data_IF_794507869433
#
_entry.id   IF_794507869433
#
_cell.length_a   1.000
_cell.length_b   1.000
_cell.length_c   1.000
_cell.angle_alpha   90.00
_cell.angle_beta   90.00
_cell.angle_gamma   90.00
#
_symmetry.space_group_name_H-M   'P 1'
#
loop_
_entity.id
_entity.type
_entity.pdbx_description
1 polymer ?
#
# COMPACT_ATOMS: atom_id res chain seq x y z
N UNK A 1 5.93 13.09 12.80
CA UNK A 1 5.10 11.87 12.25
C UNK A 1 3.99 12.25 11.56
N UNK A 2 4.06 11.95 9.94
CA UNK A 2 2.97 12.29 9.22
C UNK A 2 1.50 10.84 9.44
N UNK A 3 0.97 10.90 9.75
CA UNK A 3 -0.34 10.44 9.67
C UNK A 3 -0.85 9.71 8.32
N UNK A 4 -1.85 8.93 8.26
CA UNK A 4 -2.51 8.42 7.11
C UNK A 4 -4.07 7.74 7.44
N UNK A 5 -5.07 7.99 6.63
CA UNK A 5 -6.09 7.45 6.59
C UNK A 5 -6.51 6.68 5.55
N UNK A 6 -6.40 5.15 6.18
CA UNK A 6 -6.72 4.13 4.53
C UNK A 6 -7.95 3.34 5.23
N UNK A 7 -8.74 2.57 4.20
CA UNK A 7 -9.27 1.56 4.04
C UNK A 7 -8.86 0.52 3.51
N UNK A 8 -8.05 0.30 2.96
CA UNK A 8 -6.85 -0.97 2.31
C UNK A 8 -6.77 -1.60 3.65
N UNK A 9 -6.23 -2.77 3.34
CA UNK A 9 -5.50 -4.05 4.13
C UNK A 9 -4.11 -3.87 4.31
N UNK A 10 -4.01 -4.68 6.14
CA UNK A 10 -3.06 -4.96 6.01
C UNK A 10 -2.44 -6.19 5.22
N UNK A 11 -1.22 -5.84 4.67
CA UNK A 11 -0.75 -7.10 3.61
C UNK A 11 0.24 -8.37 4.93
N UNK A 12 1.27 -7.51 5.73
CA UNK A 12 1.90 -7.97 6.39
C UNK A 12 2.35 -7.47 7.70
N UNK A 13 2.75 -7.66 8.68
CA UNK A 13 3.20 -7.06 10.05
C UNK A 13 5.05 -7.89 10.30
N UNK A 14 5.37 -7.01 10.35
CA UNK A 14 6.87 -7.09 10.83
C UNK A 14 6.95 -6.50 11.92
N UNK A 15 7.89 -7.13 12.78
CA UNK A 15 8.53 -6.97 14.50
C UNK A 15 10.01 -6.13 14.02
N UNK A 16 10.17 -5.27 14.13
CA UNK A 16 11.47 -4.47 13.98
C UNK A 16 12.05 -3.59 14.99
N UNK A 17 13.09 -3.78 15.77
CA UNK A 17 14.02 -2.92 16.62
C UNK A 17 14.44 -1.53 16.07
N UNK A 18 14.08 -0.45 16.15
CA UNK A 18 13.76 0.69 15.63
C UNK A 18 14.67 1.73 16.98
N UNK A 19 15.19 2.89 15.80
CA UNK A 19 15.64 3.81 16.69
C UNK A 19 15.10 5.29 15.86
N UNK A 20 15.41 6.51 16.41
CA UNK A 20 15.00 8.00 15.51
C UNK A 20 15.86 8.23 14.98
N UNK A 21 16.13 8.59 13.49
CA UNK A 21 16.47 8.76 12.26
C UNK A 21 17.66 9.91 12.64
N UNK A 22 17.13 10.30 13.84
CA UNK A 22 18.15 11.57 14.34
C UNK A 22 18.77 11.84 14.87
N UNK A 23 18.58 9.92 15.61
CA UNK A 23 19.78 9.53 16.89
C UNK A 23 21.17 9.34 16.72
N UNK A 24 21.91 10.51 17.55
CA UNK A 24 23.34 10.99 17.43
C UNK A 24 24.03 9.36 17.76
N UNK A 25 24.78 8.39 16.75
CA UNK A 25 25.30 7.72 17.00
C UNK A 25 26.91 7.98 17.66
N UNK A 26 27.26 6.55 18.61
CA UNK A 26 28.03 6.63 18.81
C UNK A 26 28.83 5.25 18.74
N UNK A 27 30.24 5.09 18.14
CA UNK A 27 30.56 3.81 17.74
C UNK A 27 31.33 2.94 18.96
N UNK A 28 30.94 2.03 18.91
CA UNK A 28 30.94 0.99 19.74
C UNK A 28 30.06 0.97 21.23
N UNK A 29 29.47 1.47 20.91
CA UNK A 29 28.44 1.44 22.23
C UNK A 29 27.08 0.66 21.56
N UNK A 30 26.54 -0.06 22.44
CA UNK A 30 25.20 -0.60 22.84
C UNK A 30 24.20 0.51 22.45
N UNK A 31 23.21 0.15 21.54
CA UNK A 31 21.92 1.01 21.28
C UNK A 31 20.37 0.44 22.22
N UNK A 32 20.21 1.36 22.86
CA UNK A 32 18.52 0.56 23.62
C UNK A 32 17.81 1.19 21.83
N UNK A 33 17.72 0.15 21.48
CA UNK A 33 16.25 -0.17 20.08
C UNK A 33 14.70 0.01 20.54
N UNK A 34 13.87 0.43 20.32
CA UNK A 34 12.66 0.35 20.39
C UNK A 34 12.00 -1.18 19.45
N UNK A 35 11.55 -2.26 20.35
CA UNK A 35 11.12 -3.14 19.37
C UNK A 35 9.46 -2.58 19.29
N UNK A 36 9.26 -2.32 18.02
CA UNK A 36 7.77 -2.14 17.66
C UNK A 36 7.36 -3.41 16.47
N UNK A 37 6.28 -3.50 16.31
CA UNK A 37 5.44 -3.93 15.14
C UNK A 37 5.39 -2.89 14.32
N UNK A 38 5.39 -3.11 12.73
CA UNK A 38 5.58 -1.98 11.00
C UNK A 38 4.09 -2.92 10.72
N UNK A 39 3.40 -2.46 10.32
CA UNK A 39 2.26 -2.99 9.84
C UNK A 39 2.35 -2.42 7.74
N UNK A 40 2.61 -3.60 7.10
CA UNK A 40 2.76 -3.04 5.78
C UNK A 40 1.22 -2.73 5.10
N UNK A 41 0.71 -1.38 5.26
CA UNK A 41 -1.17 -1.64 4.27
C UNK A 41 -0.40 -1.42 2.69
N UNK A 42 -1.19 -2.62 2.07
CA UNK A 42 -1.10 -2.49 0.71
C UNK A 42 -2.16 -1.64 0.08
N UNK A 43 -1.97 -0.70 -0.69
CA UNK A 43 -2.75 0.61 -1.49
C UNK A 43 -2.73 0.07 -3.18
N UNK A 44 -3.43 0.45 -3.80
CA UNK A 44 -3.46 0.84 -4.78
C UNK A 44 -3.63 1.85 -5.57
N UNK A 45 -2.94 2.19 -6.65
CA UNK A 45 -2.97 3.57 -7.58
C UNK A 45 -3.24 3.07 -9.23
N UNK A 46 -3.98 4.19 -9.58
CA UNK A 46 -4.33 3.69 -11.16
C UNK A 46 -3.85 5.42 -11.78
N UNK A 47 -3.29 5.06 -12.42
CA UNK A 47 -2.91 6.27 -13.41
C UNK A 47 -3.68 6.32 -14.86
N UNK A 48 -4.29 7.21 -15.15
CA UNK A 48 -4.91 6.79 -16.55
C UNK A 48 -3.18 7.77 -17.31
N UNK A 49 -3.41 7.29 -18.52
CA UNK A 49 -1.88 7.56 -19.14
C UNK A 49 -2.87 7.38 -20.83
N UNK A 50 -2.33 8.83 -21.68
CA UNK A 50 -2.54 8.52 -23.17
C UNK A 50 -1.36 8.20 -23.82
N UNK A 51 -1.38 7.46 -24.87
CA UNK A 51 0.00 7.51 -25.93
C UNK A 51 -0.26 7.91 -26.90
N UNK A 52 0.39 9.07 -27.63
CA UNK A 52 -0.16 9.42 -28.87
C UNK A 52 0.93 9.01 -29.85
N UNK A 53 0.61 9.20 -31.65
CA UNK A 53 0.88 8.57 -32.42
C UNK A 53 2.53 8.09 -32.53
N UNK A 54 3.43 9.38 -31.89
CA UNK A 54 5.05 8.93 -31.44
C UNK A 54 5.46 8.13 -30.37
N UNK A 55 4.50 6.94 -30.05
CA UNK A 55 4.70 6.59 -29.03
C UNK A 55 5.36 7.35 -27.51
N UNK A 56 4.71 8.40 -27.69
CA UNK A 56 4.60 9.57 -26.13
C UNK A 56 3.87 9.13 -25.02
N UNK A 57 3.96 8.33 -23.90
CA UNK A 57 3.14 8.36 -22.43
C UNK A 57 3.00 9.98 -21.97
N UNK A 58 1.78 10.25 -22.09
CA UNK A 58 1.21 11.44 -21.04
C UNK A 58 0.04 10.44 -20.03
N UNK A 59 0.89 11.32 -18.65
CA UNK A 59 -0.25 10.98 -17.57
C UNK A 59 -1.05 11.95 -17.34
N UNK A 60 -2.40 11.64 -17.18
CA UNK A 60 -3.24 12.33 -16.91
C UNK A 60 -4.04 12.61 -15.77
N UNK A 61 -4.37 11.43 -14.64
CA UNK A 61 -5.14 11.48 -14.15
C UNK A 61 -4.70 10.42 -13.04
N UNK A 62 -4.41 10.69 -11.94
CA UNK A 62 -4.40 9.44 -10.45
C UNK A 62 -5.27 9.20 -9.86
N UNK A 63 -5.71 8.45 -9.35
CA UNK A 63 -6.46 7.23 -8.51
C UNK A 63 -6.04 6.83 -7.14
N UNK A 64 -6.62 6.72 -6.40
CA UNK A 64 -6.04 6.29 -4.75
C UNK A 64 -7.42 5.65 -4.31
N UNK A 65 -7.42 4.53 -3.53
CA UNK A 65 -8.20 3.77 -3.19
C UNK A 65 -9.05 4.37 -1.76
N UNK A 66 -10.50 4.88 -2.63
CA UNK A 66 -11.29 5.55 -1.68
C UNK A 66 -12.58 4.75 -1.01
N UNK A 67 -12.63 3.60 -1.76
CA UNK A 67 -13.83 2.70 -1.55
C UNK A 67 -13.42 1.06 -0.81
N UNK A 68 -12.67 1.16 -0.83
CA UNK A 68 -12.07 0.00 -0.75
C UNK A 68 -10.25 -0.24 -1.59
N UNK A 69 -9.33 -1.27 -1.21
CA UNK A 69 -8.15 -1.69 -1.66
C UNK A 69 -8.56 -2.28 -3.61
N UNK A 70 -8.13 -1.96 -4.46
CA UNK A 70 -8.58 -2.09 -5.89
C UNK A 70 -9.69 -1.06 -5.85
N UNK A 71 -9.91 -0.14 -5.66
CA UNK A 71 -11.18 0.52 -6.12
C UNK A 71 -10.66 2.13 -6.58
N UNK A 72 -9.37 2.10 -6.70
CA UNK A 72 -9.10 2.89 -7.72
C UNK A 72 -8.75 2.88 -9.39
N UNK A 73 -9.02 1.36 -10.02
CA UNK A 73 -9.21 0.66 -10.96
C UNK A 73 -10.80 0.80 -11.46
N UNK A 74 -12.01 0.99 -11.04
CA UNK A 74 -12.96 1.57 -11.31
C UNK A 74 -12.74 2.79 -11.45
N UNK A 75 -12.48 4.18 -10.77
CA UNK A 75 -12.68 5.15 -11.33
C UNK A 75 -11.79 5.61 -12.52
N UNK A 76 -10.80 5.13 -12.87
CA UNK A 76 -10.24 5.31 -13.88
C UNK A 76 -10.25 4.55 -15.02
N UNK A 77 -10.64 3.34 -14.81
CA UNK A 77 -11.39 2.74 -16.06
C UNK A 77 -12.73 3.08 -16.73
N UNK A 78 -14.01 4.12 -15.91
CA UNK A 78 -14.55 5.53 -16.03
C UNK A 78 -14.29 6.39 -17.12
N UNK A 79 -12.94 6.89 -16.05
CA UNK A 79 -12.26 7.99 -16.83
C UNK A 79 -11.73 7.58 -18.36
N UNK A 80 -11.37 6.21 -18.45
CA UNK A 80 -10.73 5.68 -19.61
C UNK A 80 -11.83 5.79 -21.07
N UNK A 81 -13.00 5.17 -20.43
CA UNK A 81 -13.92 4.93 -21.24
C UNK A 81 -14.48 6.37 -21.76
N UNK A 82 -14.85 7.52 -20.99
CA UNK A 82 -14.58 8.36 -21.06
C UNK A 82 -14.01 9.02 -22.34
N UNK A 83 -13.19 9.19 -22.06
CA UNK A 83 -11.88 9.85 -23.05
C UNK A 83 -11.49 9.26 -24.33
N UNK A 84 -11.63 7.73 -24.17
CA UNK A 84 -11.86 6.44 -25.73
C UNK A 84 -13.29 6.95 -26.23
N UNK A 85 -14.41 7.46 -26.01
CA UNK A 85 -15.70 8.20 -26.54
C UNK A 85 -14.94 9.55 -27.27
N UNK A 86 -14.76 10.06 -26.16
CA UNK A 86 -14.68 11.55 -26.42
C UNK A 86 -13.21 12.16 -27.85
N UNK A 87 -12.17 11.31 -27.51
CA UNK A 87 -11.66 11.07 -28.45
C UNK A 87 -11.64 10.07 -29.95
N UNK A 88 -12.94 9.43 -30.05
CA UNK A 88 -13.41 8.69 -30.93
C UNK A 88 -12.14 7.63 -31.47
N UNK A 89 -11.31 7.00 -30.42
CA UNK A 89 -10.37 5.69 -29.90
C UNK A 89 -11.18 4.28 -30.38
N UNK A 90 -10.42 3.58 -31.01
CA UNK A 90 -10.77 2.53 -31.60
C UNK A 90 -9.62 1.52 -31.55
N UNK A 91 -10.22 0.05 -31.32
CA UNK A 91 -9.15 -0.74 -31.46
C UNK A 91 -7.63 -1.16 -32.29
N UNK A 92 -7.77 -0.14 -33.85
CA UNK A 92 -7.01 -0.24 -34.34
C UNK A 92 -6.54 1.34 -34.51
N UNK A 93 -6.66 2.46 -33.52
CA UNK A 93 -6.05 3.73 -33.08
C UNK A 93 -4.97 3.41 -33.04
N UNK A 94 -3.77 4.09 -33.44
CA UNK A 94 -2.77 4.43 -33.06
C UNK A 94 -2.10 5.39 -31.80
N UNK A 95 -3.06 6.12 -31.37
CA UNK A 95 -3.32 6.62 -30.00
C UNK A 95 -4.59 5.61 -29.33
N UNK A 96 -3.73 5.86 -28.34
CA UNK A 96 -4.33 4.89 -27.05
C UNK A 96 -4.37 5.45 -25.73
N UNK A 97 -5.73 5.22 -25.03
CA UNK A 97 -5.63 5.26 -23.85
C UNK A 97 -5.75 4.41 -22.92
N UNK A 98 -4.66 3.77 -21.45
CA UNK A 98 -4.38 2.97 -20.83
C UNK A 98 -4.55 3.71 -19.72
N UNK A 99 -4.46 2.58 -18.32
CA UNK A 99 -4.65 2.21 -16.74
C UNK A 99 -2.72 1.85 -16.78
N UNK A 100 -2.64 2.43 -16.00
CA UNK A 100 -1.33 2.24 -15.27
C UNK A 100 -1.61 1.98 -13.44
N UNK A 101 -1.29 0.73 -13.47
CA UNK A 101 -1.83 0.26 -11.99
C UNK A 101 -0.25 0.18 -11.27
N UNK A 102 0.12 0.63 -10.05
CA UNK A 102 0.89 0.39 -9.26
C UNK A 102 0.15 0.07 -7.66
N UNK A 103 0.78 -0.81 -7.49
CA UNK A 103 0.68 -1.98 -6.01
C UNK A 103 1.88 -1.19 -5.25
N UNK A 104 1.28 -0.76 -3.92
CA UNK A 104 2.33 -0.04 -3.25
C UNK A 104 1.85 -0.68 -2.00
N UNK A 105 3.02 -1.10 -0.98
CA UNK A 105 3.20 -0.89 0.53
C UNK A 105 3.84 0.04 1.03
N UNK A 106 3.33 0.69 2.04
CA UNK A 106 3.24 1.59 2.79
C UNK A 106 3.17 1.22 4.55
N UNK A 107 4.74 1.38 5.00
CA UNK A 107 5.25 0.83 6.36
C UNK A 107 4.11 2.02 7.50
N UNK A 108 3.60 1.59 8.38
CA UNK A 108 2.74 2.34 9.11
C UNK A 108 3.10 2.05 10.87
N UNK A 109 2.59 2.33 12.04
CA UNK A 109 2.19 2.10 13.05
C UNK A 109 0.69 2.11 13.46
N UNK A 110 0.18 0.97 13.85
CA UNK A 110 -1.35 1.25 14.26
C UNK A 110 -1.18 2.37 15.46
N UNK A 111 -1.87 3.38 15.01
CA UNK A 111 -2.01 4.39 15.91
C UNK A 111 -3.02 3.79 17.34
N UNK A 112 -3.53 4.09 18.25
CA UNK A 112 -4.24 3.62 20.18
C UNK A 112 -5.46 4.07 19.33
N UNK A 113 -5.96 4.89 18.58
CA UNK A 113 -7.27 5.72 18.35
C UNK A 113 -7.78 4.67 17.44
N UNK A 114 -8.73 4.27 18.31
CA UNK A 114 -9.88 3.60 17.35
C UNK A 114 -10.40 3.58 15.56
N UNK A 115 -11.14 2.78 15.69
CA UNK A 115 -12.34 2.84 13.87
C UNK A 115 -12.59 4.25 13.59
N UNK A 116 -11.94 5.03 12.70
CA UNK A 116 -12.86 6.10 12.53
C UNK A 116 -13.77 5.63 11.60
N UNK A 117 -15.12 6.25 11.80
CA UNK A 117 -16.11 6.37 11.40
C UNK A 117 -16.27 7.68 10.16
N UNK A 118 -15.22 7.19 9.12
CA UNK A 118 -15.34 8.37 7.96
C UNK A 118 -16.78 7.95 7.07
N UNK A 119 -17.19 9.28 6.49
CA UNK A 119 -18.66 9.63 5.96
C UNK A 119 -18.74 9.16 4.98
N UNK A 120 -17.93 8.87 4.27
CA UNK A 120 -18.32 8.77 2.06
C UNK A 120 -19.19 7.30 2.19
N UNK A 121 -18.39 5.80 2.85
CA UNK A 121 -19.48 4.96 2.59
C UNK A 121 -19.92 4.56 4.21
N UNK A 122 -21.03 4.24 4.41
CA UNK A 122 -21.41 3.00 5.84
C UNK A 122 -20.38 2.19 5.98
N UNK A 123 -19.96 1.45 4.89
CA UNK A 123 -19.88 -0.32 4.64
C UNK A 123 -18.19 -0.35 4.94
N UNK A 124 -17.51 0.95 4.46
CA UNK A 124 -16.13 0.51 4.25
C UNK A 124 -15.69 1.07 5.99
N UNK A 125 -14.63 0.41 6.30
CA UNK A 125 -13.97 0.53 7.92
C UNK A 125 -12.61 1.02 7.62
N UNK A 126 -12.38 2.61 8.23
CA UNK A 126 -11.70 3.23 7.69
C UNK A 126 -10.53 3.43 9.34
N UNK A 127 -9.73 3.13 8.97
CA UNK A 127 -8.39 3.28 10.34
C UNK A 127 -7.39 4.18 9.75
N UNK A 128 -7.37 4.65 11.21
CA UNK A 128 -6.17 5.78 11.34
C UNK A 128 -4.21 5.10 11.52
N UNK A 129 -3.31 5.60 11.08
CA UNK A 129 -2.11 4.89 11.00
C UNK A 129 -1.25 6.44 11.16
N UNK A 130 -0.05 5.68 11.39
CA UNK A 130 1.50 7.08 11.64
C UNK A 130 2.25 6.23 11.12
N UNK A 131 3.02 6.95 9.58
CA UNK A 131 3.57 6.28 8.77
C UNK A 131 5.19 6.60 9.23
N UNK A 132 5.65 5.08 9.36
CA UNK A 132 6.55 5.02 10.38
C UNK A 132 8.58 5.12 9.41
N UNK A 133 7.95 6.00 8.18
CA UNK A 133 9.20 6.09 7.26
C UNK A 133 9.68 7.31 7.60
N UNK A 134 11.00 7.77 7.57
CA UNK A 134 11.90 8.76 7.51
C UNK A 134 11.92 9.27 8.79
N UNK A 135 11.03 9.43 9.74
CA UNK A 135 11.73 9.79 11.08
C UNK A 135 12.52 8.46 11.88
N UNK A 136 12.23 7.08 10.96
CA UNK A 136 13.05 6.11 12.28
C UNK A 136 13.54 4.99 10.94
N UNK A 137 14.94 4.49 11.60
CA UNK A 137 15.94 3.80 11.07
C UNK A 137 15.26 2.39 12.15
N UNK A 138 16.21 1.19 11.23
CA UNK A 138 16.24 -0.35 11.72
C UNK A 138 17.61 -0.83 12.36
N UNK A 139 17.66 -1.04 13.09
CA UNK A 139 18.85 -1.94 13.45
C UNK A 139 18.75 -3.74 13.96
N UNK A 140 19.58 -4.03 13.45
CA UNK A 140 19.36 -5.71 13.59
C UNK A 140 19.50 -6.52 14.25
N UNK A 141 20.44 -6.17 15.38
CA UNK A 141 20.95 -6.49 16.46
C UNK A 141 21.22 -5.71 17.80
N UNK A 142 19.89 -5.07 18.74
CA UNK A 142 20.53 -4.35 19.67
C UNK A 142 21.00 -4.27 20.52
N UNK A 143 21.22 -5.75 20.71
CA UNK A 143 21.87 -6.05 21.98
C UNK A 143 23.78 -5.74 21.20
N UNK A 144 24.12 -5.42 20.35
CA UNK A 144 25.32 -5.73 19.99
C UNK A 144 25.67 -4.13 19.45
N UNK A 145 26.90 -3.57 19.35
CA UNK A 145 27.52 -2.23 19.26
C UNK A 145 27.21 -2.08 18.05
N UNK A 146 27.09 -0.79 17.55
CA UNK A 146 26.70 -0.15 16.08
C UNK A 146 28.25 -0.43 15.11
N UNK A 147 28.85 -1.44 14.14
CA UNK A 147 29.78 -1.65 13.25
C UNK A 147 29.30 -2.24 12.22
N UNK A 148 30.30 -2.21 11.13
CA UNK A 148 30.35 -2.88 10.08
C UNK A 148 29.46 -3.81 9.63
N UNK A 149 29.41 -4.69 10.72
CA UNK A 149 28.46 -6.44 11.41
C UNK A 149 27.07 -6.00 11.68
N UNK A 150 26.78 -4.59 12.49
CA UNK A 150 25.26 -4.28 12.76
C UNK A 150 25.27 -3.28 12.51
N UNK A 151 24.90 -2.64 10.96
CA UNK A 151 24.72 -1.34 10.42
C UNK A 151 23.04 -0.87 11.02
N UNK A 152 23.05 0.33 10.87
CA UNK A 152 21.14 1.40 11.33
C UNK A 152 20.96 1.78 10.10
N UNK A 153 19.80 0.86 9.55
CA UNK A 153 19.72 1.35 8.04
C UNK A 153 18.18 2.30 8.28
N UNK A 154 17.86 3.13 7.21
CA UNK A 154 16.50 3.63 7.22
C UNK A 154 15.31 2.81 6.52
N UNK A 155 14.22 3.13 7.67
CA UNK A 155 13.23 2.39 7.29
C UNK A 155 13.01 2.92 5.82
N UNK A 156 12.01 1.67 5.05
CA UNK A 156 12.03 1.98 3.43
C UNK A 156 10.94 2.73 3.65
N UNK A 157 10.46 3.82 2.92
CA UNK A 157 9.51 4.67 2.79
C UNK A 157 7.84 3.95 1.96
N UNK A 158 8.31 3.39 0.85
CA UNK A 158 7.16 2.68 0.24
C UNK A 158 7.71 1.73 -0.68
N UNK A 159 7.58 0.54 -0.73
CA UNK A 159 7.57 -0.34 -1.30
C UNK A 159 6.57 -0.65 -3.02
N UNK A 160 7.23 -0.43 -3.72
CA UNK A 160 6.26 -1.18 -4.94
C UNK A 160 6.63 -2.20 -5.34
N UNK A 161 5.50 -3.44 -4.76
CA UNK A 161 5.26 -4.55 -5.25
C UNK A 161 5.01 -4.84 -6.70
N UNK A 162 4.00 -4.10 -7.71
CA UNK A 162 4.06 -4.33 -9.25
C UNK A 162 3.44 -2.83 -9.51
N UNK A 163 4.36 -2.68 -11.18
CA UNK A 163 3.49 -1.72 -11.64
C UNK A 163 3.09 -2.57 -13.23
N UNK A 164 1.98 -2.50 -13.84
CA UNK A 164 1.33 -3.06 -14.77
C UNK A 164 0.06 -2.55 -15.09
N UNK A 165 0.18 -2.73 -16.89
CA UNK A 165 -0.74 -2.18 -17.68
C UNK A 165 -2.16 -2.74 -17.38
N UNK A 166 -2.96 -2.19 -16.96
CA UNK A 166 -4.72 -3.00 -16.37
C UNK A 166 -5.75 -3.28 -17.32
N UNK A 167 -5.67 -2.08 -18.04
CA UNK A 167 -6.75 -1.91 -19.45
C UNK A 167 -5.98 -1.01 -20.44
N UNK A 168 -6.65 -1.04 -21.22
CA UNK A 168 -6.17 -0.08 -22.65
C UNK A 168 -7.49 -0.55 -23.96
N UNK A 169 -7.66 1.15 -24.36
CA UNK A 169 -8.41 1.49 -25.36
C UNK A 169 -8.18 0.32 -26.86
N UNK A 170 -7.32 0.23 -26.92
CA UNK A 170 -6.44 -1.28 -28.11
C UNK A 170 -7.04 -2.45 -28.31
N UNK A 171 -8.00 -2.72 -26.82
CA UNK A 171 -8.47 -3.96 -26.91
C UNK A 171 -9.99 -4.35 -26.90
N UNK A 172 -10.39 -5.22 -27.06
CA UNK A 172 -12.55 -5.46 -27.07
C UNK A 172 -12.54 -5.08 -25.45
N UNK A 173 -13.39 -4.34 -25.56
CA UNK A 173 -14.12 -4.06 -24.44
C UNK A 173 -14.61 -5.83 -22.90
N UNK A 174 -14.30 -6.75 -23.88
CA UNK A 174 -14.60 -8.25 -22.94
C UNK A 174 -13.15 -8.42 -22.46
N UNK A 175 -12.30 -8.51 -23.32
CA UNK A 175 -10.78 -9.07 -23.14
C UNK A 175 -10.43 -7.96 -22.02
N UNK A 176 -10.93 -6.63 -22.06
CA UNK A 176 -10.18 -5.45 -21.25
C UNK A 176 -10.66 -5.85 -19.79
N UNK A 177 -11.84 -5.87 -19.91
CA UNK A 177 -12.58 -6.26 -18.44
C UNK A 177 -12.16 -8.10 -17.68
N UNK A 178 -11.81 -8.66 -18.68
CA UNK A 178 -11.60 -9.84 -17.97
C UNK A 178 -10.33 -9.76 -17.58
N UNK A 179 -9.39 -9.41 -18.06
CA UNK A 179 -8.02 -8.73 -17.60
C UNK A 179 -7.75 -8.53 -16.24
N UNK A 180 -8.51 -7.04 -16.24
CA UNK A 180 -9.19 -6.38 -15.05
C UNK A 180 -9.61 -7.07 -14.07
N UNK A 181 -10.60 -8.07 -14.16
CA UNK A 181 -11.18 -9.22 -13.17
C UNK A 181 -9.99 -9.95 -12.64
N UNK A 182 -9.00 -10.69 -13.11
CA UNK A 182 -7.83 -11.59 -13.61
C UNK A 182 -6.97 -10.80 -12.40
N UNK A 183 -6.54 -9.64 -13.07
CA UNK A 183 -5.56 -8.55 -12.10
C UNK A 183 -6.09 -8.23 -10.84
N UNK A 184 -7.28 -8.06 -10.53
CA UNK A 184 -7.96 -8.06 -9.25
C UNK A 184 -7.89 -9.41 -8.23
N UNK A 185 -7.85 -10.73 -8.93
CA UNK A 185 -8.21 -11.99 -8.32
C UNK A 185 -6.39 -12.14 -7.96
N UNK A 186 -5.65 -11.65 -8.63
CA UNK A 186 -4.14 -12.24 -8.40
C UNK A 186 -3.68 -11.17 -7.04
N UNK A 187 -4.49 -9.98 -7.03
CA UNK A 187 -3.71 -9.17 -5.91
C UNK A 187 -4.70 -9.05 -4.61
N UNK A 188 -6.00 -10.10 -4.88
CA UNK A 188 -6.80 -9.68 -3.92
C UNK A 188 -5.79 -10.39 -2.76
N UNK A 189 -5.80 -9.91 -1.61
CA UNK A 189 -5.66 -10.04 -0.13
C UNK A 189 -6.44 -10.68 1.00
N UNK A 190 -5.75 -11.95 1.35
CA UNK A 190 -7.22 -12.84 1.87
C UNK A 190 -7.14 -11.64 3.34
N UNK A 191 -8.34 -11.35 3.74
CA UNK A 191 -8.68 -10.71 4.64
C UNK A 191 -8.19 -11.71 6.44
N UNK A 192 -7.00 -11.45 6.82
CA UNK A 192 -5.97 -11.58 7.67
C UNK A 192 -6.52 -11.47 9.83
N UNK A 193 -7.84 -11.17 9.22
CA UNK A 193 -9.14 -10.85 10.40
C UNK A 193 -9.34 -12.39 11.39
N UNK A 194 -8.27 -12.97 11.03
CA UNK A 194 -7.95 -14.40 12.57
C UNK A 194 -6.92 -14.55 13.26
N UNK A 195 -6.27 -13.48 13.02
CA UNK A 195 -4.77 -13.45 13.66
C UNK A 195 -5.12 -12.73 15.08
N UNK A 196 -5.66 -12.13 14.81
CA UNK A 196 -5.63 -11.33 16.75
C UNK A 196 -7.17 -12.21 17.71
N UNK A 197 -8.00 -12.67 17.35
CA UNK A 197 -8.51 -13.73 17.96
C UNK A 197 -8.18 -14.51 18.71
N UNK A 198 -7.53 -15.18 18.16
CA UNK A 198 -6.52 -16.21 19.63
C UNK A 198 -5.40 -15.99 20.49
N UNK A 199 -4.90 -14.59 20.00
CA UNK A 199 -4.14 -14.51 20.96
C UNK A 199 -4.63 -13.91 22.75
N UNK A 200 -5.77 -13.31 22.58
CA UNK A 200 -7.10 -12.98 24.24
C UNK A 200 -7.39 -14.61 24.61
N UNK A 201 -7.44 -15.63 23.84
CA UNK A 201 -8.13 -16.68 24.63
C UNK A 201 -7.02 -17.81 25.41
N UNK A 202 -5.63 -17.30 25.77
CA UNK A 202 -4.74 -18.63 25.87
C UNK A 202 -4.45 -17.91 27.67
N UNK A 203 -4.88 -16.29 28.01
CA UNK A 203 -4.89 -15.70 28.94
C UNK A 203 -5.62 -15.81 30.02
N UNK A 204 -7.17 -16.48 30.07
CA UNK A 204 -8.01 -16.64 31.00
C UNK A 204 -7.94 -18.26 30.81
N UNK A 205 -6.68 -19.06 31.53
CA UNK A 205 -6.47 -20.20 32.08
C UNK A 205 -5.79 -19.90 33.27
N UNK A 206 -6.66 -19.23 34.98
CA UNK A 206 -5.92 -19.49 35.68
C UNK A 206 -4.63 -19.13 36.74
N UNK A 207 -4.99 -18.78 37.72
CA UNK A 207 -5.70 -19.40 38.87
C UNK A 207 -6.10 -18.33 40.27
N UNK A 208 -7.21 -19.30 40.73
CA UNK A 208 -7.82 -19.11 42.38
C UNK A 208 -8.09 -20.52 42.41
N UNK A 209 -8.28 -20.89 43.64
CA UNK A 209 -6.99 -20.75 44.75
C UNK A 209 -6.73 -22.02 45.35
#
# INVERSE_FOLDING_TARGET
>A
MKKILSCCPVASIETMNLIPANFQFQPGKPVSAFQANVWWIQESEASVCMRDHKQRIHHLNRYTDREGYLSSIDQAIRECIHLTRGYNLSISSLESVFIEMNIIQTPVFELFSQEIKFSWDRHTNWRQYEVVSNEWSQLQYPDKPISPHNVVRPVKDKKILGQKVIWHSNQSMNDAMAYVKEFKLEWALQDNKKITSNQNKVTKLTPKG
#
